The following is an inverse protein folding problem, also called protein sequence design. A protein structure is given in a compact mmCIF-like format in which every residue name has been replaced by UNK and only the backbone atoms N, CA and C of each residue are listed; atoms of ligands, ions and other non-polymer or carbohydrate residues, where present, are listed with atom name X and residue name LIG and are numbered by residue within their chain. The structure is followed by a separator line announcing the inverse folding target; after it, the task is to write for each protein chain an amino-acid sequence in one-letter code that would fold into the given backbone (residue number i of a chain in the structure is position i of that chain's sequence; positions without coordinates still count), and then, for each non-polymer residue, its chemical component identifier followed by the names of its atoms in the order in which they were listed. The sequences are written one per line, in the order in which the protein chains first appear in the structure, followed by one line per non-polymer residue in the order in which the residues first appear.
data_IF_645759635293
#
_entry.id   IF_645759635293
#
_cell.length_a   1.000
_cell.length_b   1.000
_cell.length_c   1.000
_cell.angle_alpha   90.00
_cell.angle_beta   90.00
_cell.angle_gamma   90.00
#
_symmetry.space_group_name_H-M   'P 1'
#
loop_
_entity.id
_entity.type
_entity.pdbx_description
1 polymer ?
#
# COMPACT_ATOMS: atom_id res chain seq x y z
N UNK A 1 9.36 -0.29 -5.67
CA UNK A 1 7.80 -0.77 -4.33
C UNK A 1 6.66 -0.44 -4.74
N UNK A 2 6.55 0.89 -4.94
CA UNK A 2 5.31 2.10 -4.90
C UNK A 2 5.46 2.65 -6.21
N UNK A 3 6.42 1.80 -7.06
CA UNK A 3 6.56 2.56 -8.00
C UNK A 3 6.40 1.64 -9.58
N UNK A 4 5.55 1.61 -10.58
CA UNK A 4 5.13 0.41 -11.02
C UNK A 4 6.53 0.54 -12.09
N UNK A 5 6.50 -0.98 -12.26
CA UNK A 5 7.80 -1.58 -12.65
C UNK A 5 8.21 -1.05 -14.22
N UNK A 6 6.57 -0.73 -15.02
CA UNK A 6 7.05 -0.23 -16.19
C UNK A 6 7.84 1.24 -16.26
N UNK A 7 7.24 2.23 -15.42
CA UNK A 7 8.13 3.05 -14.80
C UNK A 7 9.80 2.92 -14.26
N UNK A 8 9.82 1.85 -14.04
CA UNK A 8 11.14 1.45 -13.18
C UNK A 8 11.87 0.93 -14.56
N UNK A 9 11.67 0.12 -15.30
CA UNK A 9 12.04 -0.27 -16.55
C UNK A 9 12.50 1.23 -17.48
N UNK A 10 11.63 2.24 -18.14
CA UNK A 10 11.71 2.87 -18.66
C UNK A 10 12.64 4.15 -17.50
N UNK A 11 13.22 4.29 -16.61
CA UNK A 11 14.60 5.14 -16.15
C UNK A 11 15.74 4.40 -16.75
N UNK A 12 15.62 2.39 -16.27
CA UNK A 12 16.82 2.01 -16.64
C UNK A 12 17.47 2.09 -18.03
N UNK A 13 16.21 2.35 -18.69
CA UNK A 13 16.88 2.43 -20.26
C UNK A 13 16.60 3.73 -20.30
N UNK A 14 16.44 4.66 -19.95
CA UNK A 14 17.25 5.92 -20.18
C UNK A 14 18.06 6.11 -19.36
N UNK A 15 19.43 5.22 -18.65
CA UNK A 15 20.26 5.98 -17.67
C UNK A 15 21.64 5.81 -19.25
N UNK A 16 22.06 4.83 -20.11
CA UNK A 16 22.49 4.87 -20.72
C UNK A 16 22.94 6.27 -21.99
N UNK A 17 21.08 6.55 -21.93
CA UNK A 17 21.11 7.70 -22.38
C UNK A 17 21.84 8.96 -22.22
N UNK A 18 21.89 9.27 -20.79
CA UNK A 18 22.58 10.40 -20.34
C UNK A 18 23.89 10.24 -20.94
N UNK A 19 24.88 9.39 -21.47
CA UNK A 19 26.30 9.53 -22.03
C UNK A 19 25.62 9.19 -23.60
N UNK A 20 24.61 9.30 -24.13
CA UNK A 20 24.69 9.17 -25.44
C UNK A 20 23.87 10.39 -26.14
N UNK A 21 23.30 11.19 -25.14
CA UNK A 21 22.43 12.59 -25.54
C UNK A 21 23.29 13.86 -24.96
N UNK A 22 23.51 14.59 -25.62
CA UNK A 22 24.17 15.85 -24.94
C UNK A 22 23.81 16.36 -23.97
N UNK A 23 24.80 16.47 -22.96
CA UNK A 23 24.44 17.35 -21.86
C UNK A 23 23.17 18.24 -21.69
N UNK A 24 23.02 19.17 -22.38
CA UNK A 24 21.81 20.30 -22.17
C UNK A 24 20.68 19.67 -22.59
N UNK A 25 20.64 18.05 -22.86
CA UNK A 25 19.63 17.80 -23.06
C UNK A 25 18.69 16.93 -21.77
N UNK A 26 19.75 16.93 -20.82
CA UNK A 26 19.24 16.56 -19.02
C UNK A 26 19.65 16.90 -17.98
N UNK A 27 20.57 17.86 -18.21
CA UNK A 27 20.85 19.02 -17.19
C UNK A 27 20.35 19.88 -16.66
N UNK A 28 18.70 20.22 -17.24
CA UNK A 28 18.20 21.52 -17.02
C UNK A 28 17.42 20.65 -15.89
N UNK A 29 17.16 19.31 -15.98
CA UNK A 29 16.02 18.50 -15.30
C UNK A 29 16.77 17.60 -14.50
N UNK A 30 17.96 17.18 -14.36
CA UNK A 30 18.70 16.51 -13.78
C UNK A 30 19.39 16.93 -12.72
N UNK A 31 19.73 18.46 -13.06
CA UNK A 31 20.57 19.33 -11.94
C UNK A 31 19.70 19.99 -10.44
N UNK A 32 18.49 20.19 -10.72
CA UNK A 32 17.71 20.66 -10.35
C UNK A 32 17.06 19.31 -9.40
N UNK A 33 16.97 17.92 -9.95
CA UNK A 33 16.85 16.80 -9.35
C UNK A 33 17.36 16.42 -8.38
N UNK A 34 18.80 16.42 -9.02
CA UNK A 34 20.05 16.05 -7.85
C UNK A 34 20.03 16.88 -6.76
N UNK A 35 20.31 18.29 -6.74
CA UNK A 35 19.90 19.06 -5.78
C UNK A 35 18.78 18.84 -4.94
N UNK A 36 18.06 18.76 -5.27
CA UNK A 36 16.59 18.25 -4.22
C UNK A 36 16.87 16.88 -3.97
N UNK A 37 17.66 16.34 -4.31
CA UNK A 37 17.56 14.37 -4.24
C UNK A 37 18.68 14.90 -2.30
N UNK A 38 20.13 15.57 -2.83
CA UNK A 38 20.96 16.09 -1.91
C UNK A 38 20.37 16.70 -0.62
N UNK A 39 19.29 18.08 -0.56
CA UNK A 39 18.94 18.49 0.44
C UNK A 39 17.78 17.72 1.53
N UNK A 40 17.02 16.89 0.66
CA UNK A 40 16.02 15.86 1.11
C UNK A 40 16.77 14.55 1.83
N UNK A 41 18.22 14.27 1.51
CA UNK A 41 18.48 13.10 1.79
C UNK A 41 19.34 13.78 3.46
N UNK A 42 19.84 15.00 2.99
CA UNK A 42 19.69 15.70 4.57
C UNK A 42 19.17 16.35 5.60
N UNK A 43 17.71 16.56 5.38
CA UNK A 43 16.57 16.49 5.70
C UNK A 43 16.31 15.68 7.14
N UNK A 44 15.53 16.13 8.66
CA UNK A 44 15.59 15.61 9.62
C UNK A 44 14.24 15.16 9.58
N UNK A 45 13.26 15.15 8.27
CA UNK A 45 11.86 15.02 8.14
C UNK A 45 11.69 13.37 7.88
N UNK A 46 11.04 12.69 8.94
CA UNK A 46 10.97 11.48 8.77
C UNK A 46 9.71 11.39 8.44
N UNK A 47 9.32 11.86 7.62
CA UNK A 47 7.60 11.55 6.64
C UNK A 47 8.14 10.49 5.75
N UNK A 48 8.76 9.58 5.61
CA UNK A 48 8.90 8.63 4.75
C UNK A 48 9.26 8.98 3.06
N UNK A 49 8.84 8.64 2.19
CA UNK A 49 9.46 8.77 0.94
C UNK A 49 8.21 9.66 0.40
N UNK A 50 7.16 10.27 1.15
CA UNK A 50 6.41 10.89 0.81
C UNK A 50 7.22 12.73 0.47
N UNK A 51 8.04 13.20 1.48
CA UNK A 51 9.46 14.43 1.06
C UNK A 51 10.13 14.09 0.13
N UNK A 52 10.17 12.78 -0.79
CA UNK A 52 10.87 12.79 -2.10
C UNK A 52 9.67 13.15 -3.45
N UNK A 53 8.75 13.33 -3.12
CA UNK A 53 7.25 13.27 -4.10
C UNK A 53 7.49 14.01 -5.40
N UNK A 54 8.21 15.26 -5.09
CA UNK A 54 8.90 16.08 -5.72
C UNK A 54 9.81 15.37 -7.31
N UNK A 55 10.58 14.43 -6.62
CA UNK A 55 11.49 13.49 -7.58
C UNK A 55 10.78 13.04 -8.59
N UNK A 56 10.22 12.07 -8.11
CA UNK A 56 9.32 11.07 -9.36
C UNK A 56 8.94 11.89 -10.67
N UNK A 57 7.98 13.09 -10.82
CA UNK A 57 7.44 13.59 -11.72
C UNK A 57 8.64 14.15 -12.95
N UNK A 58 9.79 14.73 -11.95
CA UNK A 58 11.07 15.61 -12.85
C UNK A 58 11.66 14.22 -13.36
N UNK A 59 11.97 12.95 -12.73
CA UNK A 59 12.59 11.73 -12.99
C UNK A 59 12.29 11.23 -14.30
N UNK A 60 10.29 10.91 -14.10
CA UNK A 60 9.84 10.07 -15.36
C UNK A 60 10.01 11.47 -16.39
N UNK A 61 9.69 12.25 -16.46
CA UNK A 61 9.73 13.59 -17.78
C UNK A 61 11.14 13.55 -18.42
N UNK A 62 12.36 13.56 -17.31
CA UNK A 62 13.64 13.39 -18.05
C UNK A 62 13.55 12.14 -18.66
N UNK A 63 13.33 10.94 -18.44
CA UNK A 63 13.85 9.38 -18.64
C UNK A 63 12.64 9.45 -19.90
N UNK A 64 11.47 9.68 -19.64
CA UNK A 64 10.51 9.47 -21.03
C UNK A 64 11.40 10.88 -22.28
N UNK A 65 11.63 11.56 -21.69
CA UNK A 65 12.42 12.72 -22.64
C UNK A 65 13.31 12.01 -23.48
N UNK A 66 14.20 11.64 -22.53
CA UNK A 66 15.55 10.69 -23.05
C UNK A 66 15.44 9.93 -24.38
N UNK A 67 14.19 8.85 -23.89
CA UNK A 67 13.96 8.15 -24.90
C UNK A 67 12.93 7.97 -25.84
N UNK A 68 12.46 9.05 -25.73
CA UNK A 68 11.57 9.43 -26.83
C UNK A 68 12.49 10.28 -28.17
N UNK A 69 13.27 11.20 -27.60
CA UNK A 69 14.35 11.84 -28.39
C UNK A 69 15.51 11.07 -28.61
N UNK A 70 15.96 10.55 -27.98
CA UNK A 70 17.31 9.89 -27.96
C UNK A 70 17.73 8.45 -27.81
N UNK A 71 16.49 7.77 -27.63
CA UNK A 71 16.28 6.25 -27.71
C UNK A 71 16.81 5.75 -29.30
N UNK A 72 16.42 6.26 -30.15
CA UNK A 72 16.63 5.33 -31.72
C UNK A 72 18.54 5.59 -31.46
N UNK A 73 19.38 6.07 -30.68
CA UNK A 73 20.66 6.38 -30.74
C UNK A 73 21.39 4.67 -30.35
N UNK A 74 20.78 4.20 -29.06
CA UNK A 74 21.17 2.93 -28.67
C UNK A 74 19.93 1.88 -29.25
N UNK A 75 19.16 2.41 -29.00
CA UNK A 75 17.76 1.25 -29.17
C UNK A 75 17.43 1.30 -30.72
N UNK A 76 17.53 1.66 -31.17
CA UNK A 76 17.20 1.91 -33.01
C UNK A 76 15.90 1.81 -32.81
N UNK A 77 15.21 0.92 -33.63
CA UNK A 77 13.62 0.85 -34.34
C UNK A 77 13.00 0.48 -33.13
N UNK A 78 13.35 -0.44 -32.23
CA UNK A 78 13.03 -0.46 -30.67
C UNK A 78 12.43 0.25 -30.06
N UNK A 79 13.21 1.84 -30.01
CA UNK A 79 12.44 2.44 -28.91
C UNK A 79 11.40 3.12 -28.84
N UNK A 80 10.68 3.47 -30.11
CA UNK A 80 9.02 3.42 -29.53
C UNK A 80 8.38 2.40 -29.27
N UNK A 81 8.87 1.17 -29.44
CA UNK A 81 8.30 -0.41 -28.80
C UNK A 81 8.58 -0.36 -27.36
N UNK A 82 9.91 -0.18 -26.72
CA UNK A 82 10.25 -0.12 -25.41
C UNK A 82 9.56 0.93 -24.46
N UNK A 83 9.40 1.77 -24.98
CA UNK A 83 8.60 3.22 -24.84
C UNK A 83 7.38 2.78 -24.28
N UNK A 84 6.56 2.21 -25.65
CA UNK A 84 5.06 2.23 -25.46
C UNK A 84 4.66 1.33 -23.96
N UNK A 85 5.93 -0.10 -24.33
CA UNK A 85 5.49 -1.19 -23.65
C UNK A 85 6.11 -0.88 -21.96
N UNK A 86 6.85 -0.02 -21.75
CA UNK A 86 6.91 0.39 -20.50
C UNK A 86 5.80 1.37 -19.96
N UNK A 87 5.12 2.31 -21.11
CA UNK A 87 4.18 2.79 -20.40
C UNK A 87 2.52 1.94 -20.57
N UNK A 88 2.48 0.97 -21.43
CA UNK A 88 1.48 -0.02 -21.14
C UNK A 88 1.61 -0.91 -19.66
N UNK A 89 2.93 -1.03 -19.56
CA UNK A 89 3.01 -1.87 -18.21
C UNK A 89 2.57 -1.23 -16.77
N UNK A 90 3.06 0.17 -16.51
CA UNK A 90 3.04 1.44 -15.95
C UNK A 90 1.08 1.13 -15.77
N UNK A 91 0.86 1.80 -16.96
CA UNK A 91 -0.58 1.43 -16.92
C UNK A 91 -1.49 0.30 -16.55
N UNK A 92 -1.19 -0.40 -17.25
CA UNK A 92 -1.57 -2.32 -16.19
C UNK A 92 -1.75 -2.21 -14.77
N UNK A 93 -0.68 -2.08 -13.93
CA UNK A 93 -0.23 -1.62 -13.00
C UNK A 93 -1.19 -0.89 -12.42
N UNK A 94 -1.61 0.02 -12.33
CA UNK A 94 -2.25 0.88 -12.05
C UNK A 94 -4.19 0.75 -12.30
N UNK A 95 -4.40 0.67 -13.42
CA UNK A 95 -5.92 -0.20 -13.77
C UNK A 95 -5.86 -1.09 -13.04
N UNK A 96 -4.59 -2.38 -12.10
CA UNK A 96 -5.14 -3.43 -11.54
C UNK A 96 -5.23 -3.29 -10.46
N UNK A 97 -5.05 -2.11 -9.81
CA UNK A 97 -5.29 -1.67 -8.60
C UNK A 97 -6.27 -0.68 -7.90
N UNK A 98 -6.88 -0.29 -8.78
CA UNK A 98 -7.81 0.84 -9.07
C UNK A 98 -9.25 0.37 -8.44
N UNK A 99 -10.06 0.69 -7.15
CA UNK A 99 -9.37 2.22 -7.06
C UNK A 99 -8.97 2.12 -5.44
N UNK A 100 -7.83 1.53 -5.47
CA UNK A 100 -7.34 0.97 -3.83
C UNK A 100 -5.86 1.83 -4.10
N UNK A 101 -5.38 2.63 -4.74
CA UNK A 101 -3.78 3.33 -5.08
C UNK A 101 -3.07 3.21 -3.83
N UNK A 102 -3.95 3.76 -2.48
CA UNK A 102 -2.92 3.61 -1.90
C UNK A 102 -1.91 2.29 -1.28
N UNK A 103 -2.85 1.49 -1.38
CA UNK A 103 -2.73 0.15 -1.38
C UNK A 103 -1.82 -0.68 -2.67
N UNK A 104 -1.17 -0.34 -3.50
CA UNK A 104 -0.37 0.09 -4.72
C UNK A 104 0.61 -0.43 -3.85
N UNK A 105 1.10 -1.59 -4.58
CA UNK A 105 2.75 -2.20 -4.57
C UNK A 105 2.94 -2.85 -6.27
N UNK A 106 3.71 -3.14 -6.35
CA UNK A 106 4.52 -3.29 -8.25
C UNK A 106 4.40 -4.77 -8.08
N UNK A 107 4.28 -5.37 -9.18
CA UNK A 107 4.41 -6.71 -9.30
C UNK A 107 5.68 -7.86 -8.84
N UNK A 108 6.61 -6.91 -8.84
CA UNK A 108 8.02 -7.16 -8.27
C UNK A 108 8.42 -7.25 -6.60
N UNK A 109 7.37 -6.18 -6.33
CA UNK A 109 6.96 -6.44 -4.74
C UNK A 109 6.50 -7.52 -4.49
N UNK A 110 5.40 -8.06 -5.25
CA UNK A 110 4.54 -9.07 -4.87
C UNK A 110 3.02 -8.83 -5.00
N UNK A 111 2.74 -7.34 -5.44
CA UNK A 111 1.87 -6.72 -5.63
C UNK A 111 1.17 -6.38 -4.12
N UNK A 112 0.02 -6.08 -3.83
CA UNK A 112 -1.17 -5.19 -3.12
C UNK A 112 -1.12 -6.60 -1.69
N UNK A 113 -1.11 -7.55 -2.31
CA UNK A 113 -1.39 -8.89 -1.05
C UNK A 113 -0.33 -8.55 -0.32
N UNK A 114 1.17 -8.43 -0.86
CA UNK A 114 2.10 -8.68 -0.03
C UNK A 114 2.71 -7.78 0.42
N UNK A 115 1.92 -6.47 -0.30
CA UNK A 115 2.23 -5.24 0.75
C UNK A 115 2.75 -5.16 2.08
N UNK A 116 1.85 -5.07 2.84
CA UNK A 116 1.96 -5.15 4.14
C UNK A 116 3.01 -6.15 4.57
N UNK A 117 3.86 -6.55 4.17
CA UNK A 117 5.12 -7.43 4.19
C UNK A 117 6.60 -6.44 4.57
N UNK A 118 6.20 -5.29 3.68
CA UNK A 118 7.23 -4.58 3.23
C UNK A 118 7.00 -3.33 3.99
N UNK A 119 5.95 -2.57 3.81
CA UNK A 119 5.38 -1.35 4.36
C UNK A 119 3.80 -1.25 4.95
N UNK A 120 3.74 -0.99 6.18
CA UNK A 120 2.71 -1.13 6.50
C UNK A 120 2.35 0.59 7.12
N UNK A 121 1.22 1.07 7.53
CA UNK A 121 0.71 2.48 8.43
C UNK A 121 0.34 2.78 7.28
N UNK A 122 0.14 4.24 7.11
CA UNK A 122 0.02 5.39 6.00
C UNK A 122 0.40 5.31 4.68
N UNK A 123 0.75 3.60 4.71
CA UNK A 123 1.58 3.57 3.09
C UNK A 123 0.38 2.44 2.52
N UNK A 124 -0.47 2.04 3.06
CA UNK A 124 -1.98 1.44 3.06
C UNK A 124 -3.39 1.51 3.34
N UNK A 125 -3.26 2.13 4.65
CA UNK A 125 -4.23 2.71 5.40
C UNK A 125 -4.47 4.03 5.86
N UNK A 126 -5.64 4.98 5.64
CA UNK A 126 -5.81 5.74 6.13
C UNK A 126 -7.07 5.77 6.54
N UNK A 127 -8.14 4.62 6.70
CA UNK A 127 -9.56 4.74 6.60
C UNK A 127 -10.24 4.77 5.41
N UNK A 128 -9.43 4.32 4.10
CA UNK A 128 -10.24 4.83 3.07
C UNK A 128 -10.98 3.53 2.88
N UNK A 129 -10.62 2.70 2.81
CA UNK A 129 -11.77 1.40 2.61
C UNK A 129 -12.66 1.08 4.09
N UNK A 130 -12.99 2.12 4.58
CA UNK A 130 -14.18 2.10 5.59
C UNK A 130 -15.81 1.65 4.45
N UNK A 131 -15.96 2.27 3.71
CA UNK A 131 -17.00 2.61 3.04
C UNK A 131 -17.38 1.11 2.46
N UNK A 132 -16.28 0.33 1.97
CA UNK A 132 -16.45 -0.82 1.07
C UNK A 132 -16.48 -2.12 1.95
N UNK A 133 -16.18 -1.58 3.42
CA UNK A 133 -16.17 -2.76 4.64
C UNK A 133 -17.68 -2.41 4.79
N UNK A 134 -18.75 -1.39 4.96
CA UNK A 134 -19.70 -1.17 5.21
C UNK A 134 -20.66 -1.66 4.31
N UNK A 135 -20.31 -1.87 3.02
CA UNK A 135 -20.68 -2.67 2.13
C UNK A 135 -20.66 -3.92 2.53
N UNK A 136 -19.42 -4.47 2.45
CA UNK A 136 -19.28 -5.90 2.66
C UNK A 136 -20.11 -6.71 3.77
N UNK A 137 -20.30 -5.60 5.10
CA UNK A 137 -21.13 -5.94 6.11
C UNK A 137 -22.41 -6.30 5.42
N UNK A 138 -23.35 -5.77 4.56
CA UNK A 138 -24.12 -6.32 4.13
C UNK A 138 -25.60 -6.25 4.98
N UNK A 139 -25.24 -5.54 5.65
CA UNK A 139 -26.74 -5.14 6.61
C UNK A 139 -26.61 -6.48 7.97
N UNK A 140 -25.02 -7.22 7.62
CA UNK A 140 -25.62 -8.02 8.85
C UNK A 140 -25.47 -7.00 10.41
N UNK A 141 -25.57 -7.83 11.36
CA UNK A 141 -25.36 -6.80 12.85
C UNK A 141 -24.42 -6.45 13.03
N UNK A 142 -24.30 -4.96 13.86
CA UNK A 142 -22.89 -4.80 14.27
C UNK A 142 -22.57 -4.71 15.33
N UNK A 143 -23.18 -5.06 16.30
CA UNK A 143 -23.03 -5.66 17.93
C UNK A 143 -22.20 -7.11 17.52
N UNK A 144 -22.15 -7.94 16.13
CA UNK A 144 -21.41 -9.31 16.06
C UNK A 144 -20.42 -8.90 15.29
N UNK A 145 -20.07 -7.51 15.41
CA UNK A 145 -18.59 -7.52 14.59
C UNK A 145 -17.58 -5.96 15.01
N UNK A 146 -16.60 -6.50 15.40
CA UNK A 146 -15.62 -5.55 16.14
C UNK A 146 -14.81 -4.99 14.98
N UNK A 147 -14.81 -3.90 14.63
CA UNK A 147 -14.01 -2.88 13.88
C UNK A 147 -12.97 -2.14 14.52
N UNK A 148 -11.52 -2.85 14.39
CA UNK A 148 -10.69 -1.77 14.84
C UNK A 148 -9.79 -1.10 13.96
N UNK A 149 -10.15 -0.07 13.10
CA UNK A 149 -9.49 0.18 11.58
C UNK A 149 -8.82 1.43 11.75
N UNK A 150 -7.62 1.97 11.30
CA UNK A 150 -6.58 2.57 11.51
C UNK A 150 -6.97 4.15 11.06
N UNK A 151 -8.44 4.64 10.45
CA UNK A 151 -8.90 5.96 10.42
C UNK A 151 -9.20 6.88 11.80
N UNK A 152 -9.83 8.26 11.66
CA UNK A 152 -9.72 9.34 12.48
C UNK A 152 -11.60 9.36 12.68
N UNK A 153 -12.32 8.80 11.57
CA UNK A 153 -13.39 8.46 12.32
C UNK A 153 -14.11 8.03 13.25
N UNK A 154 -14.85 8.75 14.55
CA UNK A 154 -15.73 7.99 14.91
C UNK A 154 -16.69 6.29 14.72
N UNK A 155 -16.36 5.71 15.38
CA UNK A 155 -16.98 4.36 15.60
C UNK A 155 -18.63 4.54 15.15
N UNK A 156 -19.18 5.14 16.74
CA UNK A 156 -20.57 5.53 16.86
C UNK A 156 -21.03 6.01 15.50
N UNK A 157 -20.17 7.31 14.62
CA UNK A 157 -21.15 7.16 13.23
C UNK A 157 -21.22 6.49 12.66
N UNK A 158 -20.86 5.10 12.57
CA UNK A 158 -20.99 4.22 11.45
C UNK A 158 -21.94 2.88 12.31
N UNK A 159 -22.62 3.57 13.54
CA UNK A 159 -23.17 2.67 14.23
C UNK A 159 -22.59 1.23 14.63
N UNK A 160 -20.74 1.47 15.12
CA UNK A 160 -20.43 0.54 15.73
C UNK A 160 -19.70 0.91 17.45
N UNK A 161 -20.54 0.34 18.00
CA UNK A 161 -19.85 0.17 19.63
C UNK A 161 -18.81 -0.26 19.46
N UNK A 162 -17.94 0.57 20.72
CA UNK A 162 -16.60 0.30 20.96
C UNK A 162 -15.63 -1.16 21.44
N UNK A 163 -14.91 -1.70 21.12
CA UNK A 163 -14.96 -3.17 20.94
C UNK A 163 -13.11 -3.16 21.11
N UNK A 164 -12.35 -4.30 22.08
CA UNK A 164 -11.22 -4.15 22.19
C UNK A 164 -11.14 -5.82 21.01
N UNK A 165 -9.65 -5.86 20.72
CA UNK A 165 -9.00 -7.48 19.96
C UNK A 165 -8.53 -7.96 21.29
N UNK A 166 -9.03 -9.07 21.77
CA UNK A 166 -8.51 -10.05 22.48
C UNK A 166 -7.21 -9.98 22.63
N UNK A 167 -6.35 -9.87 23.80
CA UNK A 167 -4.25 -9.97 23.17
C UNK A 167 -4.49 -11.74 23.47
N UNK A 168 -3.38 -12.22 22.73
CA UNK A 168 -3.02 -13.67 22.37
C UNK A 168 -2.67 -14.45 23.61
N UNK A 169 -2.17 -13.52 24.53
CA UNK A 169 -1.62 -14.61 26.37
C UNK A 169 -2.84 -14.70 26.43
N UNK A 170 -4.41 -13.69 26.70
CA UNK A 170 -5.52 -13.80 27.04
C UNK A 170 -6.12 -15.38 26.59
N UNK A 171 -6.04 -15.41 25.25
CA UNK A 171 -6.94 -16.23 24.39
C UNK A 171 -6.06 -17.82 24.89
N UNK A 172 -4.79 -17.88 24.75
CA UNK A 172 -4.49 -18.99 25.63
C UNK A 172 -4.32 -19.50 26.97
N UNK A 173 -5.09 -17.98 28.07
CA UNK A 173 -5.20 -18.08 29.05
C UNK A 173 -6.90 -19.01 29.00
N UNK A 174 -7.45 -18.94 27.70
CA UNK A 174 -8.96 -19.58 28.00
C UNK A 174 -9.83 -18.24 27.76
N UNK A 175 -9.19 -17.17 27.73
CA UNK A 175 -9.95 -15.46 27.36
C UNK A 175 -11.37 -16.12 25.65
N UNK A 176 -12.00 -16.01 25.51
CA UNK A 176 -12.60 -15.83 24.28
C UNK A 176 -13.40 -14.64 23.77
N UNK A 177 -13.18 -13.98 22.55
CA UNK A 177 -13.73 -12.91 21.73
C UNK A 177 -15.29 -13.32 22.15
N UNK A 178 -15.52 -11.65 22.10
CA UNK A 178 -16.88 -11.29 22.55
C UNK A 178 -17.92 -11.24 21.16
N UNK A 179 -17.14 -11.17 20.47
CA UNK A 179 -18.03 -10.74 18.57
C UNK A 179 -17.33 -11.87 18.02
N UNK A 180 -17.97 -11.84 17.03
CA UNK A 180 -18.61 -13.24 15.87
C UNK A 180 -16.98 -12.62 14.58
N UNK A 181 -16.92 -11.62 14.44
CA UNK A 181 -16.32 -10.77 13.41
C UNK A 181 -15.25 -10.10 14.40
N UNK A 182 -14.42 -10.34 13.79
CA UNK A 182 -13.07 -8.95 13.68
C UNK A 182 -12.65 -8.71 12.67
N UNK A 183 -12.77 -6.98 12.04
CA UNK A 183 -12.44 -6.24 11.01
C UNK A 183 -11.44 -5.28 11.51
N UNK A 184 -10.04 -5.90 11.12
CA UNK A 184 -9.06 -4.74 11.62
C UNK A 184 -8.14 -4.47 10.68
N UNK A 185 -7.74 -3.40 10.15
CA UNK A 185 -6.84 -2.38 10.04
C UNK A 185 -5.45 -3.56 9.78
N UNK A 186 -5.12 -3.78 8.58
CA UNK A 186 -3.73 -4.88 8.53
C UNK A 186 -2.59 -3.80 9.39
N UNK A 187 -2.10 -2.75 9.60
CA UNK A 187 -1.47 -1.44 10.10
C UNK A 187 -1.45 -2.10 11.60
N UNK A 188 -2.30 -2.22 12.15
CA UNK A 188 -2.77 -2.58 13.81
C UNK A 188 -2.70 -4.08 13.82
N UNK A 189 -3.36 -4.76 13.03
CA UNK A 189 -3.28 -6.41 12.73
C UNK A 189 -1.19 -6.93 12.82
N UNK A 190 -0.39 -6.03 12.13
CA UNK A 190 0.99 -6.35 12.03
C UNK A 190 1.68 -5.77 13.15
N UNK A 191 0.47 -4.60 14.62
CA UNK A 191 1.26 -4.14 15.25
C UNK A 191 2.22 -2.85 15.42
N UNK A 192 2.13 -1.88 14.28
CA UNK A 192 2.70 -1.00 14.19
C UNK A 192 2.69 -0.05 15.24
N UNK A 193 1.44 0.23 15.81
CA UNK A 193 1.33 1.05 16.57
C UNK A 193 1.01 0.22 18.55
N UNK A 194 1.14 -0.84 18.38
CA UNK A 194 1.47 -1.61 19.69
C UNK A 194 2.38 -3.00 19.70
N UNK A 195 2.16 -4.04 20.29
CA UNK A 195 3.13 -5.18 20.55
C UNK A 195 2.68 -5.87 19.81
N UNK A 196 3.36 -6.15 18.34
CA UNK A 196 3.08 -7.77 17.23
C UNK A 196 2.25 -8.36 18.06
N UNK A 197 2.48 -9.13 19.26
CA UNK A 197 2.51 -10.29 19.40
C UNK A 197 0.82 -10.51 19.81
N UNK A 198 0.71 -9.39 20.28
CA UNK A 198 -0.89 -9.43 20.73
C UNK A 198 -1.84 -9.55 19.96
N UNK A 199 -1.99 -9.76 18.44
CA UNK A 199 -2.70 -10.19 17.36
C UNK A 199 -2.32 -11.19 16.88
N UNK A 200 -1.79 -12.53 17.57
CA UNK A 200 -0.95 -13.44 17.21
C UNK A 200 -1.79 -14.50 16.58
N UNK A 201 -3.08 -15.06 17.62
CA UNK A 201 -3.78 -15.42 17.24
C UNK A 201 -5.02 -15.21 15.73
N UNK A 202 -5.23 -14.18 14.98
CA UNK A 202 -5.50 -13.88 14.04
C UNK A 202 -4.44 -14.14 13.23
N UNK A 203 -3.31 -13.76 12.72
CA UNK A 203 -2.39 -13.43 12.12
C UNK A 203 -2.38 -15.37 11.50
N UNK A 204 -2.57 -16.17 12.85
CA UNK A 204 -2.28 -17.20 12.61
C UNK A 204 -3.79 -18.03 11.85
N UNK A 205 -4.83 -17.35 11.66
CA UNK A 205 -5.54 -16.92 10.53
C UNK A 205 -5.89 -17.05 9.36
N UNK A 206 -6.68 -17.83 8.72
CA UNK A 206 -6.93 -17.22 6.89
C UNK A 206 -8.07 -16.00 7.18
N UNK A 207 -8.09 -14.83 7.09
CA UNK A 207 -9.21 -13.93 6.73
C UNK A 207 -10.26 -14.68 5.87
N UNK A 208 -11.60 -14.26 6.25
CA UNK A 208 -12.73 -14.59 5.31
C UNK A 208 -12.38 -13.28 4.21
N UNK A 209 -12.29 -12.21 4.31
CA UNK A 209 -12.38 -11.11 3.62
C UNK A 209 -10.98 -10.20 3.45
N UNK A 210 -10.08 -9.65 2.42
CA UNK A 210 -9.26 -8.46 2.80
C UNK A 210 -10.17 -7.26 1.62
N UNK A 211 -10.38 -5.78 2.44
CA UNK A 211 -11.43 -5.34 1.98
C UNK A 211 -9.92 -3.92 1.85
N UNK A 212 -10.13 -3.66 0.27
CA UNK A 212 -9.23 -2.47 0.14
C UNK A 212 -7.88 -3.10 0.18
N UNK A 213 -7.59 -4.05 0.26
CA UNK A 213 -6.59 -4.78 1.24
C UNK A 213 -5.88 -4.02 2.46
N UNK A 214 -6.42 -3.24 3.04
CA UNK A 214 -5.85 -2.75 3.86
C UNK A 214 -7.06 -2.97 5.53
N UNK A 215 -8.21 -3.56 5.59
CA UNK A 215 -8.69 -4.17 6.67
C UNK A 215 -9.22 -5.86 6.22
N UNK A 216 -8.74 -6.53 7.28
CA UNK A 216 -9.01 -7.84 7.19
C UNK A 216 -10.24 -8.25 8.22
N UNK A 217 -10.70 -9.04 7.78
CA UNK A 217 -11.84 -10.13 8.08
C UNK A 217 -11.69 -11.16 8.73
N UNK A 218 -11.66 -11.77 9.69
CA UNK A 218 -11.74 -13.14 10.45
C UNK A 218 -13.14 -13.25 11.19
N UNK A 219 -13.60 -14.49 10.58
CA UNK A 219 -14.66 -15.48 11.68
C UNK A 219 -13.65 -16.16 12.48
N UNK A 220 -14.40 -15.97 13.79
CA UNK A 220 -13.92 -16.37 15.30
C UNK A 220 -14.98 -17.31 15.82
N UNK A 221 -16.18 -17.61 15.05
CA UNK A 221 -17.05 -18.31 15.68
C UNK A 221 -16.51 -19.83 16.59
N UNK A 222 -15.43 -20.34 15.92
CA UNK A 222 -14.66 -21.71 16.73
C UNK A 222 -14.20 -21.05 18.29
N UNK A 223 -13.73 -20.09 18.45
CA UNK A 223 -13.22 -19.62 19.68
C UNK A 223 -14.44 -18.78 20.59
N UNK A 224 -15.38 -18.31 19.75
CA UNK A 224 -15.89 -17.46 20.75
C UNK A 224 -16.99 -17.57 21.96
N UNK A 225 -16.95 -16.49 22.58
CA UNK A 225 -17.75 -16.99 23.68
C UNK A 225 -19.43 -17.72 23.40
N UNK A 226 -19.95 -18.57 23.35
CA UNK A 226 -21.04 -19.00 23.07
C UNK A 226 -21.67 -17.86 24.06
N UNK A 227 -23.07 -17.44 23.47
CA UNK A 227 -24.32 -16.60 24.64
C UNK A 227 -24.27 -17.35 25.39
N UNK A 228 -24.65 -16.35 27.10
CA UNK A 228 -25.22 -17.50 28.04
C UNK A 228 -26.20 -18.46 27.85
N UNK A 229 -27.30 -18.10 26.94
CA UNK A 229 -28.53 -18.24 27.28
C UNK A 229 -28.85 -18.94 25.35
N UNK A 230 -29.35 -20.56 25.17
CA UNK A 230 -30.13 -21.06 24.39
C UNK A 230 -30.77 -21.74 25.59
#
# INVERSE_FOLDING_TARGET
MKTPVGTLLLVALALPLLVAAPYRAWAALAIPLAVYWAAAVQSHVNIGVRHLMPVFPLTIVLAAGLMATWGGRLYRRAAPVLLAGCCLLAAAESVRIFPHDIAFFNVAAGGPENGHRILLDSNIDWGQSLGEFIEWLDGRPRDEVCLCYFGVVPLDYFGFDECGVIPDEEIRRGGRPERRWYAISVTLLEGVYHKREWYGWLRARKPVAKIGYSIYVFDVSDIRKKPAWR
#
